data_IF_346851903606
#
_entry.id   IF_346851903606
#
_cell.length_a   1.000
_cell.length_b   1.000
_cell.length_c   1.000
_cell.angle_alpha   90.00
_cell.angle_beta   90.00
_cell.angle_gamma   90.00
#
_symmetry.space_group_name_H-M   'P 1'
#
loop_
_entity.id
_entity.type
_entity.pdbx_description
1 polymer ?
#
# COMPACT_ATOMS: atom_id res chain seq x y z
N UNK A 1 -2.15 30.31 28.02
CA UNK A 1 -1.03 29.48 27.41
C UNK A 1 -2.17 28.18 26.02
N UNK A 2 -3.36 27.39 26.65
CA UNK A 2 -3.63 26.88 25.46
C UNK A 2 -3.67 26.91 23.94
N UNK A 3 -4.40 27.68 24.05
CA UNK A 3 -4.21 28.81 22.93
C UNK A 3 -2.78 28.73 21.97
N UNK A 4 -1.71 29.17 22.67
CA UNK A 4 -0.46 29.54 21.99
C UNK A 4 0.50 28.01 21.91
N UNK A 5 -0.16 27.08 22.55
CA UNK A 5 0.44 25.80 22.47
C UNK A 5 -0.25 24.90 21.77
N UNK A 6 -1.53 25.42 21.16
CA UNK A 6 -2.21 24.36 19.91
C UNK A 6 -1.76 25.54 19.19
N UNK A 7 -1.63 26.88 18.99
CA UNK A 7 -1.02 27.72 17.64
C UNK A 7 0.29 26.69 17.26
N UNK A 8 1.31 26.97 18.18
CA UNK A 8 2.41 25.96 18.02
C UNK A 8 2.55 24.86 17.64
N UNK A 9 1.48 23.92 17.86
CA UNK A 9 1.66 22.91 17.54
C UNK A 9 0.64 22.77 16.00
N UNK A 10 0.10 23.75 15.65
CA UNK A 10 -0.40 23.65 14.02
C UNK A 10 1.02 23.65 13.52
N UNK A 11 1.33 24.83 13.84
CA UNK A 11 2.44 25.22 13.04
C UNK A 11 3.59 24.32 12.61
N UNK A 12 3.81 23.98 13.91
CA UNK A 12 4.33 21.91 13.94
C UNK A 12 3.88 21.41 12.64
N UNK A 13 3.15 20.85 13.01
CA UNK A 13 2.43 19.83 11.77
C UNK A 13 2.86 20.14 10.43
N UNK A 14 2.02 21.59 9.97
CA UNK A 14 1.74 22.30 8.87
C UNK A 14 3.49 22.86 8.17
N UNK A 15 4.48 22.69 9.04
CA UNK A 15 6.17 23.20 9.14
C UNK A 15 6.25 21.41 8.63
N UNK A 16 6.06 20.47 9.71
CA UNK A 16 6.64 18.50 9.21
C UNK A 16 6.01 18.20 7.66
N UNK A 17 4.72 18.35 7.44
CA UNK A 17 4.19 18.41 6.17
C UNK A 17 4.66 19.05 4.86
N UNK A 18 5.40 20.72 4.94
CA UNK A 18 6.15 21.20 4.10
C UNK A 18 7.53 21.31 3.80
N UNK A 19 8.09 20.38 4.88
CA UNK A 19 9.24 19.95 4.72
C UNK A 19 9.83 18.61 5.06
N UNK A 20 9.13 17.78 5.90
CA UNK A 20 9.43 16.16 5.96
C UNK A 20 8.65 15.69 4.62
N UNK A 21 7.43 16.09 4.26
CA UNK A 21 6.94 15.27 3.49
C UNK A 21 7.77 15.10 1.88
N UNK A 22 8.05 16.59 1.50
CA UNK A 22 9.56 16.25 0.60
C UNK A 22 10.37 15.88 0.70
N UNK A 23 11.45 15.57 2.16
CA UNK A 23 12.43 14.98 2.59
C UNK A 23 12.21 13.48 2.35
N UNK A 24 10.71 12.70 2.89
CA UNK A 24 10.49 11.50 3.07
C UNK A 24 10.40 10.97 1.38
N UNK A 25 9.75 11.56 0.64
CA UNK A 25 9.64 11.86 -0.64
C UNK A 25 10.74 11.26 -1.63
N UNK A 26 11.94 12.46 -1.49
CA UNK A 26 13.65 12.18 -1.69
C UNK A 26 13.78 11.22 -1.14
N UNK A 27 14.23 10.52 -0.06
CA UNK A 27 14.30 9.23 0.26
C UNK A 27 13.48 7.97 -0.16
N UNK A 28 12.48 7.77 -0.24
CA UNK A 28 11.66 6.74 -1.15
C UNK A 28 12.09 6.67 -2.23
N UNK A 29 11.92 7.76 -3.17
CA UNK A 29 12.16 7.65 -4.52
C UNK A 29 13.81 7.70 -4.83
N UNK A 30 14.89 7.61 -3.87
CA UNK A 30 16.00 7.26 -4.13
C UNK A 30 16.54 8.63 -4.38
N UNK A 31 16.52 10.17 -4.55
CA UNK A 31 17.08 11.17 -4.94
C UNK A 31 18.12 11.33 -3.68
N UNK A 32 19.09 12.42 -4.53
CA UNK A 32 20.16 12.78 -3.51
C UNK A 32 19.48 14.00 -2.48
N UNK A 33 19.69 13.27 -1.32
CA UNK A 33 19.31 13.74 -0.04
C UNK A 33 20.02 15.22 0.10
N UNK A 34 21.17 15.35 0.11
CA UNK A 34 22.01 16.78 -0.48
C UNK A 34 21.27 17.80 -0.37
N UNK A 35 20.40 18.08 -1.64
CA UNK A 35 20.21 19.42 -1.86
C UNK A 35 18.80 19.56 -0.97
N UNK A 36 18.47 18.92 0.08
CA UNK A 36 17.92 19.45 1.19
C UNK A 36 18.85 20.07 1.84
N UNK A 37 18.92 21.50 2.10
CA UNK A 37 19.40 21.95 3.15
C UNK A 37 19.42 22.04 4.43
N UNK A 38 20.24 21.59 5.30
CA UNK A 38 20.29 21.23 6.66
C UNK A 38 19.46 22.20 7.40
N UNK A 39 19.85 23.30 6.72
CA UNK A 39 19.02 24.30 7.79
C UNK A 39 17.40 24.46 8.24
N UNK A 40 16.41 23.80 7.25
CA UNK A 40 15.02 23.62 7.52
C UNK A 40 14.62 22.09 8.07
N UNK A 41 15.54 21.23 8.27
CA UNK A 41 15.52 20.30 8.91
C UNK A 41 15.68 20.69 10.27
N UNK A 42 17.00 21.49 10.61
CA UNK A 42 17.30 21.37 11.96
C UNK A 42 15.91 22.78 12.99
N UNK A 43 15.53 23.66 11.59
CA UNK A 43 14.47 24.44 12.05
C UNK A 43 13.37 23.79 12.46
N UNK A 44 13.58 22.62 11.97
CA UNK A 44 11.97 21.67 12.17
C UNK A 44 11.99 21.23 13.17
N UNK A 45 13.05 20.62 13.99
CA UNK A 45 13.84 19.51 14.91
C UNK A 45 13.47 20.50 16.06
N UNK A 46 13.84 22.18 16.12
CA UNK A 46 13.68 22.68 17.34
C UNK A 46 12.08 23.45 17.28
N UNK A 47 11.57 23.13 16.21
CA UNK A 47 10.22 23.22 16.71
C UNK A 47 9.61 22.43 16.68
N UNK A 48 9.53 21.30 16.99
CA UNK A 48 8.93 20.20 17.14
C UNK A 48 9.67 20.00 18.59
N UNK A 49 11.03 20.44 19.34
CA UNK A 49 11.15 19.94 20.36
C UNK A 49 10.44 21.46 21.32
N UNK A 50 10.25 22.41 20.43
CA UNK A 50 10.33 23.72 21.34
C UNK A 50 8.19 23.16 21.69
N UNK A 51 7.67 23.24 20.83
CA UNK A 51 6.13 22.33 21.44
C UNK A 51 6.73 21.11 21.96
N UNK A 52 7.31 20.10 21.84
CA UNK A 52 7.05 19.21 23.21
C UNK A 52 7.51 20.04 24.56
N UNK A 53 8.37 20.37 24.81
CA UNK A 53 8.76 20.79 25.98
C UNK A 53 7.76 22.26 26.62
N UNK A 54 6.64 22.78 25.55
CA UNK A 54 5.97 23.88 25.80
C UNK A 54 4.62 22.75 26.57
N UNK A 55 4.06 21.86 26.01
CA UNK A 55 3.11 20.48 25.94
C UNK A 55 3.79 20.18 27.42
N UNK A 56 4.94 19.89 27.40
CA UNK A 56 5.34 19.05 28.93
C UNK A 56 5.45 20.49 29.97
N UNK A 57 5.66 21.43 30.22
CA UNK A 57 5.56 22.48 30.61
C UNK A 57 4.13 23.11 31.36
N UNK A 58 3.09 22.81 30.03
CA UNK A 58 1.51 23.06 30.40
C UNK A 58 0.90 22.12 30.84
N UNK A 59 1.73 20.54 31.17
CA UNK A 59 0.93 19.56 31.19
C UNK A 59 1.19 19.34 33.22
N UNK A 60 2.63 20.11 33.69
CA UNK A 60 3.38 20.23 34.99
C UNK A 60 2.02 21.28 35.55
N UNK A 61 1.74 22.40 34.55
CA UNK A 61 1.21 23.48 35.41
C UNK A 61 -0.08 22.92 35.20
N UNK A 62 -0.72 21.89 34.66
CA UNK A 62 -2.18 21.47 35.30
C UNK A 62 -2.19 20.53 36.08
N UNK A 63 -1.09 20.09 36.17
CA UNK A 63 -0.64 18.98 37.68
C UNK A 63 -0.80 19.67 38.82
N UNK A 64 -0.69 20.86 39.01
CA UNK A 64 -0.44 21.85 40.27
C UNK A 64 -1.74 22.38 40.48
N UNK A 65 -2.40 22.25 39.82
CA UNK A 65 -4.07 22.87 40.13
C UNK A 65 -5.50 22.32 41.14
N UNK A 66 -4.57 20.73 41.41
CA UNK A 66 -5.26 20.15 41.91
C UNK A 66 -6.30 18.86 41.77
N UNK A 67 -6.44 17.79 42.21
CA UNK A 67 -7.64 17.22 42.55
C UNK A 67 -8.71 16.27 41.44
N UNK A 68 -8.55 14.96 41.57
CA UNK A 68 -9.77 14.48 40.50
C UNK A 68 -10.34 14.39 39.29
N UNK A 69 -9.83 13.71 38.47
CA UNK A 69 -10.42 12.36 37.50
C UNK A 69 -9.72 11.76 36.57
N UNK A 70 -9.83 10.80 36.62
CA UNK A 70 -8.78 9.89 35.79
C UNK A 70 -9.83 10.54 34.53
N UNK A 71 -8.93 10.71 32.86
CA UNK A 71 -9.19 10.77 31.69
C UNK A 71 -10.03 12.02 31.75
N UNK A 72 -9.57 13.29 31.68
CA UNK A 72 -10.31 14.28 30.97
C UNK A 72 -9.29 14.14 29.39
N UNK A 73 -10.65 14.85 28.50
CA UNK A 73 -10.25 14.58 27.49
C UNK A 73 -9.23 15.34 26.36
N UNK A 74 -8.62 16.54 27.70
CA UNK A 74 -7.55 17.22 27.39
C UNK A 74 -6.02 16.89 27.69
N UNK A 75 -5.85 15.51 28.78
CA UNK A 75 -5.30 14.51 28.76
C UNK A 75 -5.09 13.43 27.63
N UNK A 76 -6.11 13.32 27.32
CA UNK A 76 -5.75 12.23 25.82
C UNK A 76 -5.28 12.97 24.72
N UNK A 77 -5.81 14.31 24.68
CA UNK A 77 -5.01 14.79 23.89
C UNK A 77 -3.45 14.99 23.96
N UNK A 78 -2.96 15.52 25.12
CA UNK A 78 -1.85 15.78 25.69
C UNK A 78 -1.02 14.26 25.85
N UNK A 79 -0.95 13.41 25.61
CA UNK A 79 -0.24 12.25 25.66
C UNK A 79 -0.59 11.95 24.43
N UNK A 80 -1.51 11.97 23.56
CA UNK A 80 -1.38 11.62 21.91
C UNK A 80 -0.50 12.44 21.15
N UNK A 81 -0.29 14.10 21.61
CA UNK A 81 0.11 14.94 20.90
C UNK A 81 1.79 14.80 21.48
N UNK A 82 2.02 14.26 22.76
CA UNK A 82 3.64 14.04 23.03
C UNK A 82 4.01 12.54 22.15
N UNK A 83 3.26 11.57 21.99
CA UNK A 83 3.44 10.77 21.38
C UNK A 83 3.83 10.86 19.86
N UNK A 84 3.16 11.78 19.03
CA UNK A 84 3.42 12.51 17.81
C UNK A 84 4.47 13.05 17.39
N UNK A 85 4.43 13.97 18.57
CA UNK A 85 6.15 15.03 18.08
C UNK A 85 7.41 14.39 19.00
N UNK A 86 6.80 13.06 20.04
CA UNK A 86 8.11 12.52 20.15
C UNK A 86 8.74 11.84 19.00
N UNK A 87 7.65 11.22 18.19
CA UNK A 87 8.04 10.36 16.94
C UNK A 87 8.40 11.32 15.61
N UNK A 88 8.56 12.35 15.75
CA UNK A 88 8.47 12.85 14.78
C UNK A 88 10.44 13.84 14.99
N UNK A 89 10.22 14.13 16.20
CA UNK A 89 11.36 14.51 16.75
C UNK A 89 12.62 13.15 17.03
N UNK A 90 12.08 11.96 17.00
CA UNK A 90 12.97 10.97 16.98
C UNK A 90 13.66 10.65 15.20
N UNK A 91 12.54 11.29 14.45
CA UNK A 91 12.87 10.94 12.82
C UNK A 91 14.19 11.77 12.23
N UNK A 92 13.58 13.33 13.10
CA UNK A 92 14.30 14.89 12.60
C UNK A 92 15.69 14.57 13.21
N UNK A 93 16.09 14.20 14.50
CA UNK A 93 17.14 14.11 15.37
C UNK A 93 17.90 12.69 14.14
N UNK A 94 17.70 11.99 13.62
CA UNK A 94 18.06 10.86 13.03
C UNK A 94 18.60 11.17 11.71
N UNK A 95 17.80 12.18 11.05
CA UNK A 95 18.42 12.86 9.71
C UNK A 95 19.27 14.05 10.18
N UNK A 96 19.35 14.35 10.90
CA UNK A 96 20.54 15.53 11.13
C UNK A 96 21.66 14.97 11.84
N UNK A 97 21.47 13.79 12.54
CA UNK A 97 22.78 13.41 12.95
C UNK A 97 22.79 12.13 12.39
N UNK A 98 23.15 11.46 10.91
CA UNK A 98 23.12 10.34 10.46
C UNK A 98 23.99 8.89 11.36
N UNK A 99 24.80 9.64 12.09
CA UNK A 99 26.37 8.51 12.45
C UNK A 99 25.59 7.88 14.13
N UNK A 100 24.51 8.21 14.30
CA UNK A 100 24.18 8.02 15.42
C UNK A 100 23.74 6.11 15.26
N UNK A 101 23.77 5.13 16.29
CA UNK A 101 23.70 3.78 16.62
C UNK A 101 22.00 3.54 16.63
N UNK A 102 21.42 4.38 16.98
CA UNK A 102 19.79 4.54 16.96
C UNK A 102 19.34 4.70 15.81
N UNK A 103 19.84 5.34 14.30
CA UNK A 103 19.61 5.48 13.20
C UNK A 103 19.58 4.31 12.65
N UNK A 104 20.46 3.42 12.68
CA UNK A 104 21.02 2.21 11.93
C UNK A 104 19.72 1.33 12.27
N UNK A 105 19.39 1.26 13.36
CA UNK A 105 17.93 -0.06 14.29
C UNK A 105 16.90 0.55 13.93
N UNK A 106 16.37 1.76 13.91
CA UNK A 106 14.68 1.62 14.16
C UNK A 106 14.63 2.29 12.98
N UNK A 107 14.93 3.04 12.15
CA UNK A 107 14.29 3.59 10.84
C UNK A 107 14.98 2.68 9.83
N UNK A 108 16.11 1.94 9.66
CA UNK A 108 16.27 1.27 8.41
C UNK A 108 15.29 -0.25 8.70
N UNK A 109 15.48 -0.64 10.11
CA UNK A 109 14.45 -2.07 9.62
C UNK A 109 12.99 -1.85 10.21
N UNK A 110 12.42 -0.39 10.53
CA UNK A 110 10.88 -0.29 10.22
C UNK A 110 10.33 0.16 9.51
N UNK A 111 11.30 0.95 8.62
CA UNK A 111 10.64 2.33 7.65
C UNK A 111 11.20 2.17 6.44
N UNK A 112 12.23 1.08 6.41
CA UNK A 112 12.94 1.12 5.04
C UNK A 112 13.84 -0.24 4.82
N UNK A 113 12.64 -1.15 4.85
CA UNK A 113 12.93 -2.58 4.29
C UNK A 113 13.65 -2.47 3.05
N UNK A 114 15.09 -2.23 2.72
CA UNK A 114 15.92 -2.55 1.59
C UNK A 114 15.24 -4.12 1.34
N UNK A 115 14.78 -4.16 0.28
CA UNK A 115 14.80 -5.49 -0.20
C UNK A 115 16.15 -6.60 -0.18
N UNK A 116 16.43 -7.23 0.96
CA UNK A 116 17.91 -8.47 0.59
C UNK A 116 17.58 -8.93 -0.52
N UNK A 117 18.07 -8.71 -1.59
CA UNK A 117 18.64 -9.65 -2.80
C UNK A 117 18.94 -10.65 -2.18
N UNK A 118 17.98 -12.04 -2.50
CA UNK A 118 18.83 -13.26 -2.40
C UNK A 118 19.60 -13.83 -3.03
N UNK A 119 20.01 -13.02 -4.56
CA UNK A 119 21.43 -13.19 -5.06
C UNK A 119 21.94 -11.80 -5.70
N UNK A 120 23.11 -11.41 -5.68
CA UNK A 120 23.53 -10.23 -6.12
C UNK A 120 24.30 -10.44 -7.43
N UNK A 121 24.14 -11.58 -8.45
CA UNK A 121 24.77 -11.57 -9.15
C UNK A 121 23.71 -12.59 -10.40
N UNK A 122 23.96 -12.71 -11.73
CA UNK A 122 22.97 -13.26 -12.01
C UNK A 122 23.99 -14.98 -11.96
N UNK A 123 23.03 -16.51 -12.02
CA UNK A 123 23.64 -17.61 -11.99
C UNK A 123 23.47 -18.36 -13.32
N UNK A 124 24.03 -19.37 -14.26
CA UNK A 124 24.32 -19.50 -15.05
C UNK A 124 23.05 -20.66 -15.04
N UNK A 125 23.20 -21.12 -14.42
CA UNK A 125 22.29 -22.46 -13.97
C UNK A 125 20.78 -21.70 -13.66
N UNK A 126 20.45 -20.57 -14.25
CA UNK A 126 19.26 -19.93 -14.55
C UNK A 126 18.16 -20.26 -15.52
N UNK A 127 19.99 -20.04 -17.00
CA UNK A 127 19.82 -19.87 -18.36
C UNK A 127 18.38 -21.44 -18.66
N UNK A 128 17.63 -20.64 -19.11
CA UNK A 128 16.38 -21.57 -19.49
C UNK A 128 15.31 -22.57 -18.70
N UNK A 129 15.54 -21.25 -17.36
CA UNK A 129 14.63 -22.57 -16.36
C UNK A 129 13.11 -21.82 -16.47
N UNK A 130 12.05 -22.67 -16.74
CA UNK A 130 10.96 -22.82 -16.71
C UNK A 130 9.77 -22.56 -15.54
N UNK A 131 8.60 -22.42 -15.68
CA UNK A 131 7.59 -22.94 -15.13
C UNK A 131 7.52 -24.25 -14.72
N UNK A 132 7.25 -24.90 -13.68
CA UNK A 132 7.53 -26.38 -13.58
C UNK A 132 6.02 -27.03 -13.71
N UNK A 133 5.06 -26.14 -13.28
CA UNK A 133 3.73 -26.87 -14.09
C UNK A 133 2.62 -25.75 -14.19
N UNK A 134 1.04 -25.99 -14.35
CA UNK A 134 0.18 -25.12 -14.47
C UNK A 134 -0.78 -25.70 -13.67
N UNK A 135 -1.86 -24.98 -12.92
CA UNK A 135 -3.00 -25.87 -11.81
C UNK A 135 -3.84 -25.15 -12.61
N UNK A 136 -5.44 -25.92 -12.20
CA UNK A 136 -7.07 -24.90 -12.37
C UNK A 136 -6.44 -24.09 -11.08
N UNK A 137 -7.19 -23.27 -11.87
CA UNK A 137 -7.60 -21.82 -10.39
C UNK A 137 -9.15 -22.14 -10.43
N UNK A 138 -9.38 -22.85 -9.07
CA UNK A 138 -11.13 -23.08 -8.76
C UNK A 138 -11.55 -23.48 -9.88
N UNK A 139 -12.88 -22.67 -9.73
CA UNK A 139 -13.91 -22.81 -10.74
C UNK A 139 -13.81 -21.71 -12.15
N UNK A 140 -12.64 -21.26 -12.05
CA UNK A 140 -12.59 -20.56 -12.95
C UNK A 140 -11.79 -21.30 -14.51
N UNK A 141 -11.56 -22.85 -14.11
CA UNK A 141 -11.43 -23.95 -15.08
C UNK A 141 -9.98 -23.33 -15.93
N UNK A 142 -9.45 -21.83 -15.50
CA UNK A 142 -7.78 -21.90 -16.14
C UNK A 142 -6.86 -22.05 -15.53
N UNK A 143 -5.66 -22.64 -16.69
CA UNK A 143 -4.54 -23.12 -16.01
C UNK A 143 -3.97 -22.27 -15.63
N UNK A 144 -3.43 -22.32 -14.37
CA UNK A 144 -2.16 -21.16 -14.04
C UNK A 144 -1.07 -21.31 -13.63
N UNK A 145 0.28 -20.99 -14.15
CA UNK A 145 1.41 -21.39 -13.83
C UNK A 145 1.54 -21.62 -12.34
N UNK A 146 2.58 -22.58 -11.92
CA UNK A 146 2.39 -22.46 -10.03
C UNK A 146 3.46 -21.46 -9.45
N UNK A 147 3.96 -20.88 -9.99
CA UNK A 147 4.46 -19.11 -10.17
C UNK A 147 3.55 -18.49 -10.51
N UNK A 148 3.10 -16.94 -10.11
CA UNK A 148 2.61 -15.88 -10.31
C UNK A 148 3.36 -14.75 -9.93
N UNK A 149 2.93 -13.77 -11.08
CA UNK A 149 3.64 -12.40 -10.63
C UNK A 149 2.47 -11.18 -10.22
N UNK A 150 3.11 -10.76 -8.49
CA UNK A 150 2.26 -9.60 -8.56
C UNK A 150 3.10 -8.04 -8.65
N UNK A 151 2.64 -7.32 -9.51
CA UNK A 151 3.50 -5.76 -10.26
C UNK A 151 3.24 -5.30 -8.86
N UNK A 152 2.88 -5.27 -7.75
CA UNK A 152 2.76 -4.15 -6.59
C UNK A 152 4.03 -4.31 -5.73
N UNK A 153 4.89 -4.36 -6.11
CA UNK A 153 6.69 -4.58 -5.82
C UNK A 153 6.59 -3.10 -4.57
N UNK A 154 7.02 -3.15 -3.39
CA UNK A 154 6.27 -1.84 -2.95
C UNK A 154 7.36 -0.88 -3.04
N UNK A 155 6.89 0.08 -3.63
CA UNK A 155 7.21 1.70 -4.07
C UNK A 155 8.93 1.74 -4.43
N UNK A 156 9.23 1.27 -5.64
CA UNK A 156 10.28 1.39 -6.55
C UNK A 156 10.76 0.50 -7.56
N UNK A 157 10.03 0.65 -8.33
CA UNK A 157 9.86 0.36 -9.98
C UNK A 157 10.40 -0.61 -10.62
N UNK A 158 10.80 -1.80 -9.29
CA UNK A 158 11.19 -3.39 -9.44
C UNK A 158 10.95 -3.80 -11.05
N UNK A 159 9.48 -3.94 -10.78
CA UNK A 159 8.36 -4.70 -11.68
C UNK A 159 9.03 -3.50 -13.55
N UNK A 160 9.62 -4.51 -14.47
CA UNK A 160 10.11 -3.28 -15.31
C UNK A 160 9.50 -4.35 -16.72
N UNK A 161 8.78 -3.66 -17.44
CA UNK A 161 8.53 -4.55 -18.93
C UNK A 161 9.30 -5.69 -19.31
N UNK A 162 10.47 -5.56 -19.38
CA UNK A 162 11.84 -6.78 -19.24
C UNK A 162 11.62 -7.47 -18.95
N UNK A 163 11.72 -7.30 -17.34
CA UNK A 163 11.07 -8.61 -16.08
C UNK A 163 10.02 -9.36 -15.86
N UNK A 164 8.82 -8.57 -16.28
CA UNK A 164 7.13 -9.21 -16.60
C UNK A 164 7.46 -9.89 -18.38
N UNK A 165 8.42 -9.23 -19.31
CA UNK A 165 8.67 -9.84 -20.47
C UNK A 165 9.23 -11.46 -20.66
N UNK A 166 10.13 -11.43 -19.76
CA UNK A 166 11.46 -12.51 -19.33
C UNK A 166 10.41 -13.29 -18.67
N UNK A 167 9.66 -13.32 -17.79
CA UNK A 167 8.55 -13.90 -17.05
C UNK A 167 7.79 -15.17 -18.19
N UNK A 168 6.83 -13.96 -18.65
CA UNK A 168 5.91 -14.64 -20.08
C UNK A 168 7.06 -15.51 -20.93
N UNK A 169 8.09 -15.34 -21.42
CA UNK A 169 8.89 -15.93 -22.32
C UNK A 169 9.06 -17.07 -21.56
N UNK A 170 9.04 -17.39 -20.23
CA UNK A 170 9.41 -18.21 -19.04
C UNK A 170 8.23 -19.28 -18.69
N UNK A 171 7.01 -18.99 -19.37
CA UNK A 171 5.82 -19.99 -19.29
C UNK A 171 4.83 -19.21 -17.88
N UNK A 172 4.95 -18.00 -17.65
CA UNK A 172 4.49 -17.60 -16.33
C UNK A 172 3.06 -16.88 -17.10
N UNK A 173 1.94 -17.24 -16.87
CA UNK A 173 0.31 -16.69 -17.23
C UNK A 173 -0.40 -16.02 -16.94
N UNK A 174 -0.11 -15.96 -15.05
CA UNK A 174 -0.97 -15.32 -14.31
C UNK A 174 0.13 -13.83 -13.77
N UNK A 175 -0.75 -12.85 -13.96
CA UNK A 175 0.00 -12.03 -13.30
C UNK A 175 -1.07 -10.85 -12.41
N UNK A 176 -1.15 -10.31 -11.60
CA UNK A 176 -1.98 -9.51 -10.58
C UNK A 176 -1.19 -8.06 -10.46
N UNK A 177 -2.19 -7.48 -10.95
CA UNK A 177 -1.71 -5.76 -10.87
C UNK A 177 -3.27 -5.06 -9.75
N UNK A 178 -2.55 -3.87 -10.06
CA UNK A 178 -3.47 -2.64 -9.72
C UNK A 178 -3.27 -1.40 -9.77
N UNK A 179 -4.72 -0.49 -10.28
CA UNK A 179 -4.36 1.19 -10.32
C UNK A 179 -3.40 1.52 -9.39
N UNK A 180 -3.82 1.51 -7.98
CA UNK A 180 -2.97 2.25 -7.10
C UNK A 180 -1.40 1.36 -7.01
N UNK A 181 -0.76 0.52 -7.48
CA UNK A 181 0.84 0.12 -7.24
C UNK A 181 1.45 0.90 -8.29
N UNK A 182 2.67 1.50 -7.62
CA UNK A 182 3.86 2.10 -8.27
C UNK A 182 3.57 3.39 -8.83
N UNK A 183 2.57 4.00 -8.46
CA UNK A 183 1.96 5.87 -8.27
C UNK A 183 1.21 5.41 -10.32
N UNK A 184 0.86 4.57 -10.27
CA UNK A 184 0.01 4.19 -11.59
C UNK A 184 0.48 3.64 -12.89
N UNK A 185 1.87 3.03 -12.54
CA UNK A 185 3.00 2.53 -13.56
C UNK A 185 2.73 1.27 -13.48
N UNK A 186 1.76 0.12 -12.42
CA UNK A 186 1.85 -1.12 -12.86
C UNK A 186 1.41 -2.12 -13.99
N UNK A 187 0.50 -1.29 -13.79
CA UNK A 187 -0.96 -1.63 -15.18
C UNK A 187 -0.03 -1.01 -16.72
N UNK A 188 0.50 0.02 -16.20
CA UNK A 188 1.35 0.82 -17.76
C UNK A 188 2.42 -0.07 -18.20
N UNK A 189 2.87 -0.72 -17.26
CA UNK A 189 4.79 -1.27 -17.06
C UNK A 189 3.97 -2.54 -17.83
N UNK A 190 2.86 -3.44 -17.14
CA UNK A 190 2.39 -4.61 -17.67
C UNK A 190 1.77 -4.53 -19.24
N UNK A 191 1.17 -3.70 -19.53
CA UNK A 191 0.69 -3.38 -20.69
C UNK A 191 1.72 -3.76 -21.91
N UNK A 192 2.96 -3.09 -21.75
CA UNK A 192 4.10 -3.31 -22.06
C UNK A 192 4.49 -4.73 -22.33
N UNK A 193 4.69 -5.29 -21.42
CA UNK A 193 5.03 -6.46 -21.49
C UNK A 193 3.89 -7.98 -21.85
N UNK A 194 3.00 -7.25 -22.61
CA UNK A 194 1.72 -8.26 -22.41
C UNK A 194 1.59 -8.25 -24.17
N UNK A 195 2.09 -6.87 -24.75
CA UNK A 195 2.25 -6.58 -26.44
C UNK A 195 2.46 -8.01 -26.82
N UNK A 196 1.36 -8.88 -27.86
CA UNK A 196 1.71 -9.99 -28.14
C UNK A 196 1.36 -11.70 -27.38
N UNK A 197 1.46 -10.79 -26.42
CA UNK A 197 0.99 -12.40 -25.37
C UNK A 197 -0.24 -12.13 -24.32
N UNK A 198 -1.11 -11.22 -24.85
CA UNK A 198 -2.24 -10.75 -23.90
C UNK A 198 -3.17 -12.07 -23.54
N UNK A 199 -3.36 -13.15 -24.73
CA UNK A 199 -4.21 -14.32 -24.81
C UNK A 199 -3.50 -15.38 -24.01
N UNK A 200 -2.67 -15.18 -24.14
CA UNK A 200 -1.78 -15.99 -22.93
C UNK A 200 -1.77 -15.93 -21.59
N UNK A 201 -2.26 -14.92 -21.15
CA UNK A 201 -2.34 -14.26 -19.55
C UNK A 201 -3.81 -14.34 -19.22
N UNK A 202 -3.76 -14.85 -18.02
CA UNK A 202 -4.80 -15.00 -17.02
C UNK A 202 -4.35 -13.61 -15.99
N UNK A 203 -5.32 -12.39 -16.17
CA UNK A 203 -4.90 -11.18 -15.97
C UNK A 203 -6.04 -10.98 -14.93
N UNK A 204 -5.20 -10.48 -13.72
CA UNK A 204 -6.14 -10.00 -12.36
C UNK A 204 -5.54 -8.52 -12.48
N UNK A 205 -6.77 -7.51 -12.10
CA UNK A 205 -7.00 -6.35 -11.23
C UNK A 205 -7.70 -6.31 -10.72
N UNK A 206 -7.83 -5.27 -10.53
CA UNK A 206 -9.17 -4.87 -8.93
C UNK A 206 -9.60 -3.23 -8.74
N UNK A 207 -10.94 -3.50 -8.15
CA UNK A 207 -11.68 -2.12 -7.99
C UNK A 207 -11.06 -1.17 -7.14
N UNK A 208 -9.85 -0.59 -7.45
CA UNK A 208 -9.44 0.94 -6.47
C UNK A 208 -9.32 1.71 -7.68
N UNK A 209 -8.73 2.83 -7.21
CA UNK A 209 -8.17 4.18 -8.33
C UNK A 209 -6.72 4.30 -8.33
N UNK A 210 -6.44 5.03 -8.84
CA UNK A 210 -4.99 5.82 -8.94
C UNK A 210 -4.74 6.36 -7.68
N UNK A 211 -5.86 6.87 -6.87
CA UNK A 211 -5.82 7.55 -5.92
C UNK A 211 -6.30 6.47 -4.36
N UNK A 212 -6.36 5.24 -4.80
CA UNK A 212 -6.87 4.48 -3.75
C UNK A 212 -7.83 3.53 -3.62
N UNK A 213 -8.02 2.85 -2.95
CA UNK A 213 -9.32 1.80 -2.64
C UNK A 213 -10.61 2.42 -2.51
N UNK A 214 -11.83 2.13 -3.57
CA UNK A 214 -12.83 2.34 -3.12
C UNK A 214 -14.00 1.42 -1.93
N UNK A 215 -14.27 2.86 -1.49
CA UNK A 215 -14.94 2.62 0.23
C UNK A 215 -16.06 1.80 -0.08
N UNK A 216 -17.30 1.77 0.89
CA UNK A 216 -18.87 1.37 0.97
C UNK A 216 -19.50 2.55 0.44
N UNK A 217 -20.34 2.38 -0.17
CA UNK A 217 -21.13 3.61 -1.12
C UNK A 217 -21.13 4.11 -2.42
N UNK A 218 -19.93 3.52 -2.63
CA UNK A 218 -19.06 3.74 -3.98
C UNK A 218 -20.53 3.74 -5.38
N UNK A 219 -20.69 4.57 -6.17
CA UNK A 219 -21.66 4.34 -6.91
C UNK A 219 -21.43 3.25 -8.38
N UNK A 220 -22.25 2.81 -8.39
CA UNK A 220 -22.35 1.29 -9.91
C UNK A 220 -20.94 2.05 -10.81
N UNK A 221 -21.82 2.96 -10.93
CA UNK A 221 -20.96 4.32 -12.29
C UNK A 221 -19.31 4.17 -11.70
N UNK A 222 -18.88 4.39 -11.09
CA UNK A 222 -17.76 5.01 -10.54
C UNK A 222 -16.38 3.63 -10.05
N UNK A 223 -17.48 2.15 -9.48
CA UNK A 223 -17.15 1.16 -9.97
C UNK A 223 -16.81 0.28 -11.51
N UNK A 224 -17.33 0.55 -12.02
CA UNK A 224 -17.24 0.51 -13.84
C UNK A 224 -15.90 1.67 -14.63
N UNK A 225 -15.79 2.72 -13.71
CA UNK A 225 -15.30 3.30 -14.24
C UNK A 225 -13.59 3.24 -14.05
N UNK A 226 -13.28 2.53 -12.92
CA UNK A 226 -12.18 1.78 -12.07
C UNK A 226 -11.77 0.96 -12.75
N UNK A 227 -12.77 0.12 -13.45
CA UNK A 227 -12.06 -1.11 -14.23
C UNK A 227 -11.90 -0.56 -16.38
N UNK A 228 -12.63 0.26 -16.77
CA UNK A 228 -12.57 0.73 -17.32
C UNK A 228 -11.13 1.39 -17.55
N UNK A 229 -10.80 2.17 -16.62
CA UNK A 229 -9.70 3.23 -16.53
C UNK A 229 -8.11 2.38 -16.54
N UNK A 230 -8.08 1.13 -15.73
CA UNK A 230 -7.37 0.02 -15.45
C UNK A 230 -7.87 -0.61 -17.17
N UNK A 231 -8.47 -0.96 -18.23
CA UNK A 231 -8.28 -1.36 -19.39
C UNK A 231 -7.65 -0.74 -20.28
N UNK A 232 -7.82 0.41 -20.32
CA UNK A 232 -7.07 1.61 -20.99
C UNK A 232 -5.77 1.82 -20.82
N UNK A 233 -5.33 1.90 -19.28
CA UNK A 233 -3.82 1.93 -18.84
C UNK A 233 -3.11 0.05 -18.86
N UNK A 234 -3.78 -0.86 -19.29
CA UNK A 234 -3.64 -2.44 -19.41
C UNK A 234 -3.42 -2.58 -21.20
N UNK A 235 -3.95 -1.16 -21.68
CA UNK A 235 -4.26 -1.55 -23.64
C UNK A 235 -4.87 -2.53 -23.80
N UNK A 236 -5.94 -3.53 -23.13
CA UNK A 236 -6.54 -4.03 -23.32
C UNK A 236 -8.15 -4.26 -23.15
N UNK A 237 -8.84 -4.85 -23.57
CA UNK A 237 -10.37 -4.52 -24.08
C UNK A 237 -10.98 -5.52 -23.04
N UNK A 238 -10.13 -6.41 -21.87
CA UNK A 238 -10.76 -7.51 -21.15
C UNK A 238 -9.47 -7.67 -20.10
N UNK A 239 -9.91 -8.01 -18.90
CA UNK A 239 -9.25 -8.31 -17.45
C UNK A 239 -9.82 -9.86 -17.61
N UNK A 240 -9.40 -10.97 -16.88
CA UNK A 240 -9.38 -12.44 -16.61
C UNK A 240 -10.54 -12.21 -14.87
N UNK A 241 -9.96 -11.54 -14.23
CA UNK A 241 -10.65 -11.71 -12.83
C UNK A 241 -9.92 -10.06 -12.85
N UNK A 242 -11.21 -9.92 -11.72
CA UNK A 242 -11.08 -8.32 -11.04
C UNK A 242 -11.61 -8.56 -9.28
N UNK A 243 -10.43 -8.12 -8.27
CA UNK A 243 -10.65 -8.21 -6.93
C UNK A 243 -11.40 -7.45 -6.45
N UNK A 244 -12.45 -7.30 -5.77
CA UNK A 244 -12.76 -6.16 -4.42
C UNK A 244 -11.09 -6.66 -3.64
N UNK A 245 -10.79 -5.05 -3.89
CA UNK A 245 -9.09 -4.79 -3.39
C UNK A 245 -8.77 -4.43 -1.75
N UNK A 246 -8.12 -5.55 -1.05
CA UNK A 246 -7.80 -5.14 0.28
C UNK A 246 -9.44 -4.70 1.56
N UNK A 247 -10.00 -6.09 0.85
CA UNK A 247 -11.66 -5.51 1.92
C UNK A 247 -11.58 -6.29 2.93
N UNK A 248 -11.67 -5.53 3.97
CA UNK A 248 -11.39 -5.99 5.35
C UNK A 248 -13.16 -5.83 5.97
N UNK A 249 -14.05 -5.81 5.44
CA UNK A 249 -15.39 -5.39 5.80
C UNK A 249 -16.34 -6.83 5.40
N UNK A 250 -17.27 -7.44 5.49
CA UNK A 250 -18.55 -7.83 4.97
C UNK A 250 -19.46 -7.13 4.51
N UNK A 251 -19.85 -6.23 5.33
CA UNK A 251 -20.72 -4.80 4.51
C UNK A 251 -20.00 -4.71 3.24
N UNK A 252 -18.82 -4.04 3.38
CA UNK A 252 -17.73 -3.42 1.57
C UNK A 252 -18.50 -5.03 0.50
N UNK A 253 -17.84 -6.33 0.98
CA UNK A 253 -17.54 -7.01 0.22
C UNK A 253 -18.45 -7.65 -0.11
N UNK A 254 -20.17 -7.68 0.55
CA UNK A 254 -21.14 -7.82 0.13
C UNK A 254 -22.48 -6.49 -0.57
N UNK A 255 -21.58 -4.93 -0.60
CA UNK A 255 -22.60 -4.53 -1.02
C UNK A 255 -23.05 -4.41 -2.79
N UNK A 256 -23.99 -3.91 -2.39
CA UNK A 256 -24.94 -4.15 -4.11
C UNK A 256 -24.44 -3.54 -5.40
N UNK A 257 -23.76 -2.20 -5.11
CA UNK A 257 -23.29 -2.07 -5.83
C UNK A 257 -22.16 -2.07 -7.11
N UNK A 258 -21.23 -3.16 -6.08
CA UNK A 258 -19.88 -3.47 -6.73
C UNK A 258 -20.21 -5.25 -7.24
N UNK A 259 -20.88 -5.19 -6.63
CA UNK A 259 -21.36 -7.07 -7.64
C UNK A 259 -22.60 -6.27 -9.07
N UNK A 260 -23.24 -5.35 -8.80
CA UNK A 260 -24.11 -4.74 -9.94
C UNK A 260 -22.73 -4.47 -11.17
N UNK A 261 -22.08 -3.63 -10.48
CA UNK A 261 -20.96 -3.56 -11.62
C UNK A 261 -20.28 -4.34 -12.21
N UNK A 262 -19.96 -5.24 -11.42
CA UNK A 262 -19.34 -6.18 -11.97
C UNK A 262 -20.03 -7.14 -12.58
N UNK A 263 -21.29 -7.61 -12.41
CA UNK A 263 -22.67 -7.68 -13.46
C UNK A 263 -22.33 -7.39 -15.01
N UNK A 264 -22.45 -6.06 -15.16
CA UNK A 264 -22.48 -5.23 -15.82
C UNK A 264 -21.16 -5.15 -16.80
N UNK A 265 -19.96 -5.08 -16.06
CA UNK A 265 -18.49 -5.38 -16.74
C UNK A 265 -18.45 -6.54 -17.37
N UNK A 266 -19.54 -7.92 -16.47
CA UNK A 266 -19.46 -9.58 -17.23
C UNK A 266 -19.73 -9.59 -18.50
N UNK A 267 -21.36 -8.71 -18.12
CA UNK A 267 -22.52 -9.35 -19.19
C UNK A 267 -21.46 -8.13 -20.56
N UNK A 268 -20.46 -7.00 -20.40
CA UNK A 268 -20.02 -6.05 -21.62
C UNK A 268 -18.94 -6.88 -21.71
N UNK A 269 -18.57 -8.15 -21.45
CA UNK A 269 -16.89 -9.30 -21.50
C UNK A 269 -15.67 -8.77 -21.37
N UNK A 270 -15.56 -7.22 -20.47
CA UNK A 270 -14.52 -6.46 -19.76
C UNK A 270 -13.87 -7.17 -18.64
N UNK A 271 -14.68 -8.14 -18.10
CA UNK A 271 -13.95 -8.93 -16.89
C UNK A 271 -15.01 -10.41 -16.99
N UNK A 272 -13.84 -11.32 -16.71
CA UNK A 272 -14.92 -11.96 -16.59
C UNK A 272 -14.96 -13.32 -15.07
N UNK A 273 -14.17 -12.81 -13.97
CA UNK A 273 -14.43 -13.71 -12.70
C UNK A 273 -14.27 -12.60 -11.97
N UNK A 274 -14.96 -12.31 -10.76
CA UNK A 274 -14.81 -11.95 -9.64
C UNK A 274 -14.11 -12.05 -8.08
N UNK A 275 -12.92 -11.66 -8.18
CA UNK A 275 -12.68 -12.28 -6.53
C UNK A 275 -12.35 -11.05 -5.53
N UNK A 276 -12.09 -11.49 -4.61
CA UNK A 276 -11.91 -10.65 -3.21
C UNK A 276 -10.08 -10.68 -2.95
N UNK A 277 -9.53 -9.76 -2.36
CA UNK A 277 -8.16 -9.70 -2.01
C UNK A 277 -8.47 -8.92 -0.59
N UNK A 278 -8.04 -10.10 0.79
CA UNK A 278 -8.32 -9.85 2.06
C UNK A 278 -7.29 -10.03 2.53
N UNK A 279 -6.69 -9.54 4.28
CA UNK A 279 -6.05 -9.29 4.96
C UNK A 279 -5.92 -9.36 6.23
N UNK A 280 -5.47 -9.60 7.48
CA UNK A 280 -5.54 -9.91 8.43
C UNK A 280 -6.00 -8.09 8.99
N UNK A 281 -6.13 -8.17 10.32
CA UNK A 281 -6.97 -8.80 11.21
C UNK A 281 -8.04 -9.26 10.50
N UNK A 282 -8.91 -8.95 9.10
CA UNK A 282 -10.26 -9.33 9.34
C UNK A 282 -10.44 -10.03 8.42
N UNK A 283 -9.38 -11.44 7.87
CA UNK A 283 -9.42 -11.92 6.73
C UNK A 283 -9.79 -12.64 6.92
N UNK A 284 -10.45 -13.84 8.35
CA UNK A 284 -11.58 -14.67 8.21
C UNK A 284 -12.68 -13.98 8.00
N UNK A 285 -13.30 -13.61 8.53
CA UNK A 285 -14.90 -12.95 8.22
C UNK A 285 -14.93 -13.24 7.39
N UNK A 286 -14.27 -11.75 6.51
CA UNK A 286 -14.33 -11.63 5.19
C UNK A 286 -14.27 -12.93 3.88
N UNK A 287 -13.45 -13.75 4.60
CA UNK A 287 -12.99 -14.74 3.57
C UNK A 287 -14.06 -15.93 3.61
N UNK A 288 -14.99 -16.20 5.08
CA UNK A 288 -15.94 -17.21 5.15
C UNK A 288 -17.11 -16.61 4.89
N UNK A 289 -17.21 -14.90 4.96
CA UNK A 289 -18.65 -14.43 3.77
C UNK A 289 -18.32 -14.70 2.31
N UNK A 290 -17.28 -14.37 1.58
CA UNK A 290 -17.31 -14.66 0.47
C UNK A 290 -17.28 -16.00 0.01
N UNK A 291 -16.87 -17.34 0.96
CA UNK A 291 -17.38 -18.95 0.33
C UNK A 291 -18.82 -18.89 0.29
N UNK A 292 -19.28 -18.22 2.02
CA UNK A 292 -21.15 -18.66 2.11
C UNK A 292 -21.90 -17.77 1.08
N UNK A 293 -21.60 -16.82 0.49
CA UNK A 293 -21.88 -16.33 -0.82
C UNK A 293 -22.27 -16.78 -2.19
N UNK A 294 -21.59 -17.83 -2.42
CA UNK A 294 -20.53 -18.46 -3.58
C UNK A 294 -20.59 -17.34 -4.88
N UNK A 295 -20.37 -15.89 -4.29
CA UNK A 295 -19.93 -14.92 -5.17
C UNK A 295 -19.01 -14.87 -6.17
N UNK A 296 -17.86 -15.20 -5.59
CA UNK A 296 -16.44 -15.14 -5.88
C UNK A 296 -15.75 -16.52 -6.47
N UNK A 297 -15.10 -15.85 -7.51
CA UNK A 297 -14.53 -17.23 -7.96
C UNK A 297 -12.91 -17.44 -7.72
N UNK A 298 -12.43 -16.47 -7.22
CA UNK A 298 -11.01 -16.22 -6.24
C UNK A 298 -10.68 -15.58 -5.24
N UNK A 299 -10.19 -16.25 -4.04
CA UNK A 299 -9.67 -15.31 -3.16
C UNK A 299 -8.20 -15.17 -2.90
N UNK A 300 -7.84 -14.60 -2.73
CA UNK A 300 -6.45 -13.75 -2.48
C UNK A 300 -6.25 -12.80 -0.84
N UNK A 301 -5.31 -14.18 -0.24
CA UNK A 301 -5.10 -14.25 0.76
C UNK A 301 -4.26 -14.15 1.46
N UNK A 302 -3.78 -13.34 2.66
CA UNK A 302 -2.54 -12.72 2.79
C UNK A 302 -2.45 -14.47 3.79
N UNK A 303 -1.40 -14.70 2.98
CA UNK A 303 -0.75 -16.70 3.99
C UNK A 303 0.78 -16.63 3.95
N UNK A 304 1.51 -16.73 4.92
CA UNK A 304 2.88 -17.07 4.61
C UNK A 304 3.12 -18.22 6.56
N UNK A 305 4.06 -18.38 6.72
CA UNK A 305 4.57 -19.32 8.03
C UNK A 305 4.64 -18.40 9.17
N UNK A 306 4.69 -17.06 8.88
CA UNK A 306 4.70 -16.67 9.94
C UNK A 306 3.28 -15.48 10.30
N UNK A 307 2.01 -15.61 9.14
CA UNK A 307 0.92 -14.74 9.95
C UNK A 307 -0.15 -15.61 10.29
N UNK A 308 -0.11 -17.08 10.40
CA UNK A 308 -1.05 -17.61 10.68
C UNK A 308 -0.68 -18.06 12.18
N UNK A 309 -1.53 -17.98 12.96
CA UNK A 309 -1.69 -18.44 14.15
C UNK A 309 -1.37 -19.54 14.80
#
# INVERSE_FOLDING_TARGET
MGKLVFAAWVATVLLSWAVLGPYLGYLIEGYDSSQLGKVPLVLLLVCVLGSVAGTVAWARKLRNRQTESTASPQRRVLLGSLGTASGLAATLGAAIAPNSRWYSTTVKNIFLPSPSYKADRYHSDWEGTQIAAYRRLGRTEAMVSDISIGTGSSSGGRMTPAIAREAIERGMNYFDTAPDYSETGSETVLAEAMKGYREQIFLATKFCTTSGHLGPGTSVRDYMAAVEGSLQRLQTDYVDLVHIHSCNTVERLMDENVHEAFDRLRDQGKAKFLGVSTHTPDLEPVARAAIESDRFDVLMLAYHHGAWP
#
